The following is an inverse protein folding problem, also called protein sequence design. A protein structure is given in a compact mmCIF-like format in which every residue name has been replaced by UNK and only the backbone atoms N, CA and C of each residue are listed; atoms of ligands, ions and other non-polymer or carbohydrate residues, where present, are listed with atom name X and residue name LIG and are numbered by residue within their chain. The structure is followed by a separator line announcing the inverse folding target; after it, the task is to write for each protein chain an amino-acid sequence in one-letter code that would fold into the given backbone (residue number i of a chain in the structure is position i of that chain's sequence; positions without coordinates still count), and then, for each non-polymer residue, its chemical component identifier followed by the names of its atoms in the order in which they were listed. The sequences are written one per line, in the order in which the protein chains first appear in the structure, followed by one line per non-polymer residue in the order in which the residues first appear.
data_IF_803508476658
#
_entry.id   IF_803508476658
#
_cell.length_a   1.000
_cell.length_b   1.000
_cell.length_c   1.000
_cell.angle_alpha   90.00
_cell.angle_beta   90.00
_cell.angle_gamma   90.00
#
_symmetry.space_group_name_H-M   'P 1'
#
loop_
_entity.id
_entity.type
_entity.pdbx_description
1 polymer ?
#
# COMPACT_ATOMS: atom_id res chain seq x y z
N UNK A 1 -1.83 -25.22 -13.83
CA UNK A 1 -2.57 -24.64 -14.66
C UNK A 1 -2.27 -23.04 -14.62
N UNK A 2 -1.55 -22.52 -15.22
CA UNK A 2 -1.41 -20.90 -15.49
C UNK A 2 -2.52 -20.39 -16.44
N UNK A 3 -2.97 -19.66 -15.67
CA UNK A 3 -4.56 -18.59 -16.01
C UNK A 3 -4.16 -17.48 -17.06
N UNK A 4 -4.06 -17.93 -18.09
CA UNK A 4 -3.52 -16.96 -19.02
C UNK A 4 -4.69 -15.56 -18.85
N UNK A 5 -4.15 -14.21 -19.12
CA UNK A 5 -4.68 -12.75 -18.98
C UNK A 5 -4.35 -12.39 -20.40
N UNK A 6 -4.55 -13.00 -21.54
CA UNK A 6 -3.95 -12.04 -22.75
C UNK A 6 -5.16 -11.49 -23.26
N UNK A 7 -6.33 -11.97 -23.04
CA UNK A 7 -7.56 -10.99 -23.99
C UNK A 7 -7.29 -9.77 -22.30
N UNK A 8 -7.53 -9.90 -21.02
CA UNK A 8 -7.78 -8.85 -19.92
C UNK A 8 -6.23 -7.81 -19.93
N UNK A 9 -5.11 -8.39 -20.71
CA UNK A 9 -4.13 -7.42 -20.79
C UNK A 9 -4.02 -6.23 -21.73
N UNK A 10 -5.46 -6.30 -22.87
CA UNK A 10 -5.57 -5.18 -23.52
C UNK A 10 -6.12 -3.92 -22.74
N UNK A 11 -6.92 -4.32 -21.65
CA UNK A 11 -7.28 -2.91 -20.86
C UNK A 11 -6.01 -2.44 -20.08
N UNK A 12 -4.86 -3.12 -20.33
CA UNK A 12 -3.84 -2.11 -19.52
C UNK A 12 -3.48 -0.77 -20.49
N UNK A 13 -3.91 -1.29 -22.11
CA UNK A 13 -3.47 0.04 -22.90
C UNK A 13 -4.68 1.27 -22.76
N UNK A 14 -5.63 0.87 -22.10
CA UNK A 14 -6.58 2.43 -21.64
C UNK A 14 -5.81 3.73 -21.53
N UNK A 15 -5.75 4.87 -22.33
CA UNK A 15 -5.37 6.21 -22.46
C UNK A 15 -6.31 6.46 -21.29
N UNK A 16 -5.85 8.17 -21.06
CA UNK A 16 -7.30 9.06 -20.72
C UNK A 16 -8.38 9.40 -21.14
N UNK A 17 -9.09 9.54 -20.61
CA UNK A 17 -10.67 9.49 -21.14
C UNK A 17 -11.43 8.02 -21.72
N UNK A 18 -10.68 7.27 -21.52
CA UNK A 18 -11.23 5.72 -21.96
C UNK A 18 -11.76 5.23 -20.08
N UNK A 19 -12.74 4.18 -20.26
CA UNK A 19 -13.22 3.77 -18.52
C UNK A 19 -12.64 2.58 -18.40
N UNK A 20 -11.41 2.16 -17.55
CA UNK A 20 -11.12 0.76 -17.49
C UNK A 20 -12.55 -0.05 -16.55
N UNK A 21 -12.43 -1.41 -17.60
CA UNK A 21 -13.80 -2.32 -16.32
C UNK A 21 -12.67 -4.12 -15.70
N UNK A 22 -12.45 -3.83 -14.92
CA UNK A 22 -12.26 -5.01 -14.77
C UNK A 22 -12.01 -5.77 -13.48
N UNK A 23 -10.80 -6.52 -12.56
CA UNK A 23 -10.42 -7.29 -11.14
C UNK A 23 -9.12 -6.31 -10.89
N UNK A 24 -9.31 -6.08 -9.87
CA UNK A 24 -8.64 -5.14 -8.82
C UNK A 24 -7.16 -6.13 -9.58
N UNK A 25 -7.00 -6.90 -9.66
CA UNK A 25 -5.17 -7.15 -9.89
C UNK A 25 -4.33 -6.28 -10.80
N UNK A 26 -5.39 -6.42 -12.52
CA UNK A 26 -5.30 -5.60 -13.35
C UNK A 26 -5.02 -4.54 -12.88
N UNK A 27 -5.91 -3.76 -12.43
CA UNK A 27 -6.19 -1.79 -12.40
C UNK A 27 -4.75 -1.71 -11.00
N UNK A 28 -4.33 -2.91 -10.41
CA UNK A 28 -2.76 -2.53 -9.92
C UNK A 28 -2.13 -2.29 -11.02
N UNK A 29 -1.69 -3.59 -11.61
CA UNK A 29 -1.08 -3.75 -12.94
C UNK A 29 -1.05 -2.31 -13.90
N UNK A 30 -2.55 -1.89 -14.61
CA UNK A 30 -2.66 -0.43 -14.79
C UNK A 30 -2.04 0.73 -13.96
N UNK A 31 -2.56 0.73 -13.08
CA UNK A 31 -2.29 2.13 -12.16
C UNK A 31 -0.29 2.12 -11.54
N UNK A 32 0.13 0.85 -11.79
CA UNK A 32 1.97 0.46 -12.35
C UNK A 32 2.48 1.49 -13.80
N UNK A 33 1.69 1.13 -14.31
CA UNK A 33 2.29 1.55 -15.70
C UNK A 33 1.46 2.95 -15.40
N UNK A 34 0.67 3.45 -15.43
CA UNK A 34 0.62 5.20 -15.13
C UNK A 34 1.63 5.36 -13.99
N UNK A 35 1.95 4.69 -13.28
CA UNK A 35 3.10 5.26 -12.28
C UNK A 35 4.55 5.80 -12.67
N UNK A 36 4.70 5.16 -14.21
CA UNK A 36 5.81 5.26 -14.49
C UNK A 36 6.98 4.11 -13.59
N UNK A 37 6.55 3.20 -13.57
CA UNK A 37 7.61 2.19 -13.01
C UNK A 37 8.87 2.11 -13.99
N UNK A 38 10.06 1.65 -13.51
CA UNK A 38 11.47 1.90 -14.18
C UNK A 38 11.67 0.01 -14.25
N UNK A 39 10.91 -1.18 -13.26
CA UNK A 39 11.01 -2.31 -12.82
C UNK A 39 9.78 -2.74 -12.20
N UNK A 40 9.90 -4.30 -12.30
CA UNK A 40 8.37 -4.56 -11.61
C UNK A 40 9.24 -6.14 -11.39
N UNK A 41 9.14 -6.99 -10.09
CA UNK A 41 8.99 -8.63 -9.81
C UNK A 41 8.26 -8.85 -9.24
N UNK A 42 8.54 -10.04 -8.66
CA UNK A 42 7.85 -10.70 -7.29
C UNK A 42 8.12 -12.25 -7.52
N UNK A 43 7.34 -12.79 -6.64
CA UNK A 43 7.34 -14.19 -6.69
C UNK A 43 6.10 -14.72 -6.00
N UNK A 44 5.48 -15.72 -6.74
CA UNK A 44 4.00 -16.21 -6.60
C UNK A 44 3.57 -16.73 -5.52
N UNK A 45 2.05 -15.92 -5.02
CA UNK A 45 1.55 -17.15 -3.71
C UNK A 45 0.37 -16.24 -3.71
N UNK A 46 -0.98 -16.80 -3.12
CA UNK A 46 -2.37 -16.54 -3.57
C UNK A 46 -2.50 -15.34 -2.14
N UNK A 47 -3.07 -14.68 -2.31
CA UNK A 47 -4.06 -14.40 -2.69
C UNK A 47 -3.82 -13.06 -4.70
N UNK A 48 -2.22 -12.66 -3.92
CA UNK A 48 -1.84 -12.27 -5.05
C UNK A 48 -1.08 -13.06 -6.41
N UNK A 49 -1.54 -14.52 -6.94
CA UNK A 49 -0.72 -15.51 -6.90
C UNK A 49 -0.44 -15.09 -9.25
N UNK A 50 -1.73 -14.38 -9.19
CA UNK A 50 -2.57 -13.79 -10.42
C UNK A 50 -1.76 -12.39 -11.22
N UNK A 51 -1.17 -11.86 -9.84
CA UNK A 51 -0.21 -10.16 -10.34
C UNK A 51 1.21 -11.09 -11.08
N UNK A 52 1.78 -11.91 -11.12
CA UNK A 52 3.09 -12.47 -12.10
C UNK A 52 2.29 -12.82 -13.34
N UNK A 53 1.47 -13.66 -13.24
CA UNK A 53 0.15 -13.89 -14.71
C UNK A 53 0.26 -12.69 -15.66
N UNK A 54 -0.11 -11.64 -15.31
CA UNK A 54 -0.72 -10.24 -15.62
C UNK A 54 0.66 -9.99 -15.97
N UNK A 55 1.63 -9.49 -15.14
CA UNK A 55 3.15 -9.28 -14.88
C UNK A 55 3.48 -10.04 -17.16
N UNK A 56 3.64 -11.19 -17.17
CA UNK A 56 3.87 -11.79 -17.67
C UNK A 56 3.16 -11.90 -19.02
N UNK A 57 2.53 -12.02 -19.04
CA UNK A 57 1.31 -11.97 -20.20
C UNK A 57 1.29 -9.72 -20.91
N UNK A 58 1.65 -9.21 -19.82
CA UNK A 58 1.85 -7.66 -20.17
C UNK A 58 3.33 -7.43 -20.70
N UNK A 59 4.05 -8.25 -20.74
CA UNK A 59 5.69 -7.86 -21.16
C UNK A 59 5.55 -7.25 -22.43
N UNK A 60 4.88 -7.36 -23.77
CA UNK A 60 5.03 -6.78 -24.37
C UNK A 60 4.85 -5.03 -24.37
N UNK A 61 3.89 -4.65 -23.85
CA UNK A 61 3.44 -3.50 -23.35
C UNK A 61 4.69 -2.53 -22.61
N UNK A 62 4.90 -3.47 -21.46
CA UNK A 62 6.63 -3.30 -20.43
C UNK A 62 7.71 -2.71 -21.68
N UNK A 63 7.79 -3.81 -22.41
CA UNK A 63 9.07 -3.87 -23.68
C UNK A 63 9.14 -2.76 -24.01
N UNK A 64 7.94 -1.97 -24.69
CA UNK A 64 7.46 -1.00 -25.65
C UNK A 64 7.94 0.33 -24.64
N UNK A 65 7.54 0.18 -23.11
CA UNK A 65 8.30 1.32 -22.14
C UNK A 65 9.64 1.04 -21.75
N UNK A 66 10.21 -0.13 -21.69
CA UNK A 66 11.48 -0.47 -21.41
C UNK A 66 11.29 -0.60 -19.72
N UNK A 67 10.48 -0.97 -19.66
CA UNK A 67 10.48 -1.20 -17.98
C UNK A 67 11.14 -2.65 -18.12
N UNK A 68 11.95 -3.10 -17.19
CA UNK A 68 12.23 -4.62 -16.40
C UNK A 68 11.21 -5.44 -15.69
N UNK A 69 11.00 -6.41 -16.39
CA UNK A 69 10.15 -7.75 -15.82
C UNK A 69 11.30 -8.62 -15.46
N UNK A 70 11.36 -8.90 -14.06
CA UNK A 70 12.11 -9.73 -12.99
C UNK A 70 11.02 -10.74 -12.66
N UNK A 71 11.16 -12.50 -12.92
CA UNK A 71 10.17 -13.42 -12.31
C UNK A 71 11.70 -14.10 -11.32
N UNK A 72 11.48 -13.59 -9.73
CA UNK A 72 12.58 -13.63 -8.64
C UNK A 72 12.46 -14.96 -8.55
N UNK A 73 13.43 -15.92 -7.91
CA UNK A 73 13.44 -17.27 -7.39
C UNK A 73 12.95 -17.37 -6.15
N UNK A 74 12.69 -16.33 -5.47
CA UNK A 74 12.10 -15.79 -3.91
C UNK A 74 11.51 -14.60 -3.58
N UNK A 75 11.18 -14.63 -3.04
CA UNK A 75 10.62 -13.06 -2.10
C UNK A 75 11.69 -12.50 -1.38
N UNK A 76 12.66 -12.92 -1.21
CA UNK A 76 14.10 -12.42 -0.69
C UNK A 76 15.10 -11.17 -1.50
N UNK A 77 14.51 -12.68 -2.87
CA UNK A 77 15.29 -12.10 -4.21
C UNK A 77 14.22 -10.86 -4.81
N UNK A 78 13.01 -10.47 -4.84
CA UNK A 78 12.11 -9.85 -5.26
C UNK A 78 12.46 -8.68 -4.18
N UNK A 79 12.42 -8.79 -3.09
CA UNK A 79 12.71 -8.13 -2.05
C UNK A 79 14.33 -6.47 -2.31
N UNK A 80 15.11 -8.01 -2.67
CA UNK A 80 16.77 -7.00 -2.75
C UNK A 80 16.57 -6.20 -4.07
N UNK A 81 15.81 -6.58 -5.28
CA UNK A 81 15.65 -6.02 -6.46
C UNK A 81 15.16 -4.37 -6.62
N UNK A 82 14.31 -3.99 -4.82
CA UNK A 82 14.04 -2.61 -4.88
C UNK A 82 15.32 -1.59 -4.42
N UNK A 83 16.88 -2.39 -3.98
CA UNK A 83 17.60 -1.97 -3.74
C UNK A 83 18.16 -0.92 -4.99
N UNK A 84 18.01 -1.50 -6.11
CA UNK A 84 18.00 0.03 -7.14
C UNK A 84 17.28 1.34 -7.05
N UNK A 85 16.38 1.35 -6.38
CA UNK A 85 15.63 2.50 -5.25
C UNK A 85 16.33 3.31 -4.56
N UNK A 86 17.77 2.38 -4.47
CA UNK A 86 18.36 3.14 -3.12
C UNK A 86 18.79 4.30 -3.48
N UNK A 87 19.66 4.40 -4.52
CA UNK A 87 21.03 5.38 -5.06
C UNK A 87 19.87 5.74 -6.34
N UNK A 88 19.29 5.14 -7.25
CA UNK A 88 18.92 6.17 -8.07
C UNK A 88 17.08 5.92 -8.34
N UNK A 89 16.99 7.05 -8.94
CA UNK A 89 15.46 7.62 -9.20
C UNK A 89 14.74 6.86 -10.31
N UNK A 90 14.76 5.70 -9.47
CA UNK A 90 14.15 4.81 -10.64
C UNK A 90 12.89 3.94 -9.78
N UNK A 91 11.87 4.23 -10.21
CA UNK A 91 10.45 3.67 -9.56
C UNK A 91 10.55 1.66 -9.93
N UNK A 92 10.25 1.43 -8.30
CA UNK A 92 10.36 -0.25 -8.38
C UNK A 92 9.10 -0.71 -7.52
N UNK A 93 8.74 -1.82 -8.03
CA UNK A 93 7.50 -2.99 -7.34
C UNK A 93 8.29 -3.93 -7.70
N UNK A 94 7.83 -4.47 -6.43
CA UNK A 94 7.63 -5.92 -6.16
C UNK A 94 5.92 -6.68 -5.54
N UNK A 95 6.03 -7.77 -5.74
CA UNK A 95 5.13 -8.34 -5.72
C UNK A 95 5.04 -9.79 -4.81
N UNK A 96 4.26 -10.29 -3.95
CA UNK A 96 4.30 -11.85 -3.13
C UNK A 96 3.45 -11.66 -2.15
N UNK A 97 3.01 -12.89 -1.47
CA UNK A 97 1.87 -13.49 -0.57
C UNK A 97 2.51 -12.85 0.97
N UNK A 98 2.28 -12.64 1.94
CA UNK A 98 2.10 -12.09 2.73
C UNK A 98 1.39 -12.95 4.08
N UNK A 99 1.53 -13.54 4.92
CA UNK A 99 3.20 -13.00 5.92
C UNK A 99 4.14 -13.88 5.77
N UNK A 100 3.98 -14.95 5.26
CA UNK A 100 4.98 -16.13 5.44
C UNK A 100 6.70 -15.98 4.06
N UNK A 101 5.93 -15.00 2.84
CA UNK A 101 6.52 -14.34 1.78
C UNK A 101 7.52 -13.45 2.73
N UNK A 102 6.67 -12.59 3.40
CA UNK A 102 7.32 -11.01 4.22
C UNK A 102 8.50 -11.92 5.22
N UNK A 103 8.17 -13.09 5.70
CA UNK A 103 9.47 -13.81 7.02
C UNK A 103 10.37 -13.87 5.96
N UNK A 104 10.48 -14.85 4.66
CA UNK A 104 11.27 -14.93 3.69
C UNK A 104 11.99 -13.23 3.38
N UNK A 105 11.28 -12.27 2.95
CA UNK A 105 11.96 -11.24 2.53
C UNK A 105 12.67 -10.37 3.53
N UNK A 106 12.15 -10.44 4.94
CA UNK A 106 12.51 -9.83 6.02
C UNK A 106 13.90 -8.57 6.16
N UNK A 107 14.99 -10.01 5.30
CA UNK A 107 16.29 -9.46 5.68
C UNK A 107 16.45 -8.24 4.58
N UNK A 108 16.12 -8.64 3.70
CA UNK A 108 15.96 -7.45 1.86
C UNK A 108 15.39 -6.36 2.56
N UNK A 109 14.37 -6.17 3.16
CA UNK A 109 13.01 -5.30 3.58
C UNK A 109 14.05 -4.14 4.60
N UNK A 110 14.64 -5.22 5.87
CA UNK A 110 14.86 -4.73 6.43
C UNK A 110 16.59 -3.41 5.99
N UNK A 111 16.88 -3.87 5.36
CA UNK A 111 18.36 -3.27 4.80
C UNK A 111 17.54 -2.25 3.69
N UNK A 112 16.62 -2.72 3.40
CA UNK A 112 16.15 -1.16 2.16
C UNK A 112 15.34 -0.71 3.19
N UNK A 113 15.12 -0.39 3.75
CA UNK A 113 14.16 0.44 4.66
C UNK A 113 14.70 1.47 5.73
N UNK A 114 16.21 0.63 5.95
CA UNK A 114 17.10 1.30 7.17
C UNK A 114 18.13 2.48 6.08
N UNK A 115 18.27 1.83 5.02
CA UNK A 115 18.52 3.41 4.15
C UNK A 115 17.63 3.93 3.64
N UNK A 116 16.92 3.38 3.30
CA UNK A 116 15.60 4.36 2.68
C UNK A 116 15.54 4.28 0.92
N UNK A 117 14.99 5.04 0.65
CA UNK A 117 14.67 4.87 -1.10
C UNK A 117 14.63 6.16 -1.89
N UNK A 118 15.35 6.56 -3.07
CA UNK A 118 15.40 7.65 -3.56
C UNK A 118 14.33 7.69 -5.12
N UNK A 119 14.04 6.45 -5.58
CA UNK A 119 12.95 6.64 -6.55
C UNK A 119 11.85 5.71 -5.77
N UNK A 120 10.81 5.69 -6.11
CA UNK A 120 9.64 5.13 -5.37
C UNK A 120 9.58 3.63 -5.57
N UNK A 121 9.43 3.20 -4.11
CA UNK A 121 9.46 1.82 -4.16
C UNK A 121 8.26 1.01 -3.45
N UNK A 122 7.37 0.41 -4.00
CA UNK A 122 5.97 0.06 -3.96
C UNK A 122 6.21 -1.43 -3.88
N UNK A 123 6.06 -2.13 -2.29
CA UNK A 123 5.52 -3.99 -2.02
C UNK A 123 4.44 -3.71 -2.29
N UNK A 124 3.36 -4.99 -2.96
CA UNK A 124 2.33 -5.36 -3.25
C UNK A 124 2.70 -6.81 -2.45
N UNK A 125 1.76 -6.64 -1.29
CA UNK A 125 1.55 -7.68 -0.94
C UNK A 125 0.12 -8.30 -0.55
N UNK A 126 -0.04 -9.83 -0.60
CA UNK A 126 -1.43 -10.35 -0.56
C UNK A 126 -1.52 -10.78 0.58
N UNK A 127 -2.51 -10.40 1.62
CA UNK A 127 -2.63 -10.70 2.96
C UNK A 127 -4.05 -11.58 2.63
N UNK A 128 -4.32 -12.49 4.02
CA UNK A 128 -5.98 -13.17 3.91
C UNK A 128 -5.84 -13.59 5.21
N UNK A 129 -5.15 -12.20 6.49
CA UNK A 129 -5.89 -13.21 8.19
C UNK A 129 -6.86 -13.35 8.15
N UNK A 130 -7.59 -14.15 8.70
CA UNK A 130 -8.87 -14.77 9.46
C UNK A 130 -9.45 -15.33 7.65
N UNK A 131 -8.88 -15.09 6.56
CA UNK A 131 -9.31 -16.16 5.67
C UNK A 131 -9.00 -17.18 5.15
N UNK A 132 -9.86 -18.16 4.34
CA UNK A 132 -9.04 -19.34 4.02
C UNK A 132 -7.88 -19.89 3.26
N UNK A 133 -7.03 -19.15 3.19
CA UNK A 133 -5.82 -19.48 1.90
C UNK A 133 -4.47 -19.42 3.18
N UNK A 134 -4.11 -18.61 4.01
CA UNK A 134 -3.07 -18.74 4.74
C UNK A 134 -3.37 -19.81 5.72
N UNK A 135 -2.39 -21.02 5.68
CA UNK A 135 -1.65 -22.11 7.04
C UNK A 135 -1.02 -20.74 8.22
N UNK A 136 -0.35 -19.81 8.13
CA UNK A 136 -0.03 -18.99 9.08
C UNK A 136 -0.82 -17.87 9.44
N UNK A 137 -1.75 -17.63 10.72
CA UNK A 137 -2.74 -16.44 10.69
C UNK A 137 -1.44 -15.51 11.31
N UNK A 138 -0.32 -14.60 10.57
CA UNK A 138 0.23 -13.55 11.48
C UNK A 138 -0.56 -12.14 10.69
N UNK A 139 0.02 -11.11 10.28
CA UNK A 139 -0.03 -9.70 9.66
C UNK A 139 1.13 -9.34 9.39
N UNK A 140 0.91 -8.92 7.97
CA UNK A 140 1.91 -8.14 8.02
C UNK A 140 2.69 -6.54 8.26
N UNK A 141 1.44 -6.01 9.18
CA UNK A 141 1.44 -4.47 9.90
C UNK A 141 2.90 -4.93 11.09
N UNK A 142 2.50 -5.81 11.51
CA UNK A 142 4.26 -6.24 12.56
C UNK A 142 5.46 -5.80 11.53
N UNK A 143 5.67 -6.61 10.51
CA UNK A 143 7.27 -6.07 9.34
C UNK A 143 6.91 -4.35 9.53
N UNK A 144 5.93 -4.07 9.01
CA UNK A 144 6.05 -2.19 8.77
C UNK A 144 6.12 -1.82 9.86
N UNK A 145 5.97 -2.52 10.97
CA UNK A 145 6.31 -1.42 12.62
C UNK A 145 7.71 -1.87 12.68
N UNK A 146 7.89 -3.31 12.16
CA UNK A 146 9.36 -3.46 12.78
C UNK A 146 10.40 -2.86 11.72
N UNK A 147 10.44 -2.48 10.60
CA UNK A 147 11.34 -2.04 9.42
C UNK A 147 10.72 -0.18 9.32
N UNK A 148 9.47 0.09 9.78
CA UNK A 148 9.47 1.27 9.41
C UNK A 148 9.19 1.63 7.92
N UNK A 149 8.43 0.75 7.47
CA UNK A 149 7.86 0.53 6.14
C UNK A 149 6.62 1.13 6.39
N UNK A 150 6.17 2.34 5.48
CA UNK A 150 4.83 2.84 5.33
C UNK A 150 3.68 1.64 4.77
N UNK A 151 2.35 1.77 5.42
CA UNK A 151 1.46 0.57 5.23
C UNK A 151 0.39 1.20 4.47
N UNK A 152 0.01 0.96 3.35
CA UNK A 152 -1.54 0.88 2.74
C UNK A 152 -2.19 -0.11 2.70
N UNK A 153 -3.19 0.13 3.17
CA UNK A 153 -4.30 -0.82 3.12
C UNK A 153 -5.56 -0.38 2.64
N UNK A 154 -5.92 0.11 1.28
CA UNK A 154 -7.12 0.91 0.63
C UNK A 154 -8.18 0.42 0.68
N UNK A 155 -9.39 1.07 1.06
CA UNK A 155 -10.54 0.50 0.62
C UNK A 155 -11.31 -0.25 -0.35
N UNK A 156 -11.65 -1.25 -0.59
CA UNK A 156 -11.19 -2.54 -1.64
C UNK A 156 -12.63 -1.95 -2.58
N UNK A 157 -12.02 -0.63 -3.43
CA UNK A 157 -13.01 -0.73 -5.03
C UNK A 157 -11.81 -0.33 -6.02
N UNK A 158 -12.21 -0.11 -7.20
CA UNK A 158 -11.10 0.28 -8.05
C UNK A 158 -10.34 1.35 -7.90
N UNK A 159 -11.22 2.67 -7.63
CA UNK A 159 -10.34 4.14 -7.66
C UNK A 159 -9.50 4.35 -6.67
N UNK A 160 -10.13 3.60 -5.40
CA UNK A 160 -8.77 3.88 -4.20
C UNK A 160 -8.16 2.90 -4.66
N UNK A 161 -8.20 1.47 -4.88
CA UNK A 161 -6.53 1.09 -5.23
C UNK A 161 -5.59 1.54 -6.07
N UNK A 162 -6.24 2.09 -7.05
CA UNK A 162 -5.36 2.88 -8.35
C UNK A 162 -4.85 3.63 -7.50
N UNK A 163 -5.90 4.51 -6.90
CA UNK A 163 -4.67 5.89 -6.62
C UNK A 163 -3.99 5.76 -5.46
N UNK A 164 -4.48 4.35 -4.32
CA UNK A 164 -3.03 4.30 -3.45
C UNK A 164 -1.74 4.21 -4.60
N UNK A 165 -1.90 2.53 -5.13
CA UNK A 165 -0.96 3.09 -5.68
C UNK A 165 0.45 4.10 -6.53
N UNK A 166 -0.40 4.57 -7.12
CA UNK A 166 -0.25 5.83 -7.72
C UNK A 166 0.62 6.88 -6.59
N UNK A 167 -0.48 7.27 -5.77
CA UNK A 167 -0.22 8.28 -4.34
C UNK A 167 1.22 7.44 -2.90
N UNK A 168 1.36 6.31 -3.58
CA UNK A 168 2.01 4.99 -2.89
C UNK A 168 3.68 5.30 -3.18
N UNK A 169 3.66 5.66 -4.74
CA UNK A 169 4.90 5.92 -5.44
C UNK A 169 5.49 7.64 -4.76
N UNK A 170 4.58 8.22 -4.74
CA UNK A 170 4.59 9.52 -4.30
C UNK A 170 4.96 9.54 -3.15
N UNK A 171 4.22 9.12 -2.09
CA UNK A 171 4.71 8.84 -0.79
C UNK A 171 5.93 8.23 -0.51
N UNK A 172 6.26 7.17 -1.30
CA UNK A 172 7.70 7.08 -0.69
C UNK A 172 8.76 8.05 -1.46
N UNK A 173 8.60 8.49 -2.37
CA UNK A 173 9.68 9.41 -2.70
C UNK A 173 9.54 11.09 -1.97
N UNK A 174 8.62 11.30 -1.50
CA UNK A 174 8.54 12.65 -1.01
C UNK A 174 8.73 11.88 0.78
N UNK A 175 8.99 10.72 0.99
CA UNK A 175 9.17 10.37 2.36
C UNK A 175 10.34 9.77 2.55
N UNK A 176 11.50 9.38 1.33
CA UNK A 176 12.48 8.55 1.27
C UNK A 176 12.12 7.13 1.75
N UNK A 177 10.75 6.73 1.77
CA UNK A 177 10.87 5.35 2.59
C UNK A 177 10.12 4.41 1.49
N UNK A 178 10.33 2.82 1.45
CA UNK A 178 9.50 2.30 0.84
C UNK A 178 8.12 2.28 1.26
N UNK A 179 6.81 1.33 0.55
CA UNK A 179 5.94 1.77 0.95
C UNK A 179 5.20 0.56 0.95
N UNK A 180 4.57 -0.40 1.16
CA UNK A 180 3.61 -1.72 1.50
C UNK A 180 2.52 -1.27 0.75
N UNK A 181 1.44 -1.66 -0.14
CA UNK A 181 0.61 -1.76 -0.82
C UNK A 181 -0.40 -3.10 0.01
N UNK A 182 -0.89 -3.17 0.53
CA UNK A 182 -1.49 -4.52 1.64
C UNK A 182 -2.99 -4.92 0.35
N UNK A 183 -3.01 -5.95 0.11
CA UNK A 183 -4.20 -6.50 -0.62
C UNK A 183 -4.80 -7.39 -0.21
N UNK A 184 -6.01 -7.23 0.51
CA UNK A 184 -6.94 -8.28 0.73
C UNK A 184 -7.19 -9.17 -0.25
N UNK A 185 -8.03 -10.61 0.16
CA UNK A 185 -8.47 -11.37 -0.62
C UNK A 185 -9.87 -10.92 -1.69
N UNK A 186 -10.70 -10.09 -0.72
CA UNK A 186 -11.55 -9.61 -1.30
C UNK A 186 -11.16 -8.08 -2.62
N UNK A 187 -10.19 -7.32 -1.88
CA UNK A 187 -9.76 -6.80 -2.97
C UNK A 187 -8.90 -7.15 -3.82
N UNK A 188 -8.09 -7.96 -4.05
CA UNK A 188 -7.30 -8.71 -4.92
C UNK A 188 -8.77 -9.25 -6.38
N UNK A 189 -9.96 -9.16 -6.08
CA UNK A 189 -10.87 -10.08 -6.72
C UNK A 189 -11.95 -9.11 -6.71
N UNK A 190 -11.87 -7.58 -6.67
CA UNK A 190 -12.88 -6.91 -6.53
C UNK A 190 -13.04 -6.64 -8.01
N UNK A 191 -14.59 -6.69 -8.89
CA UNK A 191 -14.26 -6.15 -9.85
C UNK A 191 -14.98 -4.77 -9.61
N UNK A 192 -14.28 -3.64 -10.68
CA UNK A 192 -15.18 -2.51 -10.75
C UNK A 192 -15.00 -2.03 -11.88
N UNK A 193 -14.93 -0.33 -11.47
CA UNK A 193 -14.72 0.15 -13.19
C UNK A 193 -13.91 1.70 -12.30
N UNK A 194 -12.89 2.68 -13.07
CA UNK A 194 -12.00 3.64 -12.73
C UNK A 194 -12.05 4.57 -14.30
N UNK A 195 -11.29 5.58 -13.61
CA UNK A 195 -11.16 6.67 -15.42
C UNK A 195 -9.83 6.40 -15.48
N UNK A 196 -9.55 5.68 -16.37
CA UNK A 196 -7.83 5.48 -16.59
C UNK A 196 -7.13 6.95 -17.27
N UNK A 197 -5.77 6.25 -16.87
CA UNK A 197 -4.94 7.40 -17.50
C UNK A 197 -3.85 6.35 -18.21
N UNK A 198 -2.67 7.60 -19.18
CA UNK A 198 -1.94 7.46 -19.62
C UNK A 198 -0.74 6.76 -19.32
N UNK A 199 -0.49 5.21 -19.91
CA UNK A 199 0.77 4.99 -19.59
C UNK A 199 1.78 6.22 -19.47
N UNK A 200 2.93 5.97 -18.27
CA UNK A 200 3.88 6.66 -18.47
C UNK A 200 5.31 5.91 -18.86
N UNK A 201 6.08 6.70 -19.71
CA UNK A 201 7.39 5.83 -20.04
C UNK A 201 8.03 6.48 -18.69
N UNK A 202 8.98 5.44 -17.90
CA UNK A 202 9.90 5.25 -16.71
C UNK A 202 10.93 6.54 -17.41
N UNK A 203 11.73 7.56 -16.50
CA UNK A 203 12.24 8.33 -16.66
C UNK A 203 12.92 7.82 -17.41
N UNK A 204 13.81 6.58 -16.05
CA UNK A 204 15.12 6.01 -16.25
C UNK A 204 14.69 4.15 -16.51
N UNK A 205 15.05 3.51 -17.77
CA UNK A 205 14.74 2.50 -18.19
C UNK A 205 15.56 1.69 -18.97
N UNK A 206 14.97 0.25 -19.86
CA UNK A 206 16.39 -0.52 -20.26
C UNK A 206 16.83 0.41 -21.56
N UNK A 207 15.66 1.31 -22.05
CA UNK A 207 15.70 1.94 -23.59
C UNK A 207 16.34 3.47 -23.37
N UNK A 208 16.27 4.22 -21.59
CA UNK A 208 17.66 5.26 -21.51
C UNK A 208 17.64 5.02 -20.31
N UNK A 209 19.06 4.62 -20.10
CA UNK A 209 20.34 3.89 -19.29
C UNK A 209 20.08 5.31 -18.47
N UNK A 210 20.85 5.45 -17.18
CA UNK A 210 21.27 6.39 -16.50
C UNK A 210 22.63 6.69 -16.71
N UNK A 211 23.31 7.62 -17.74
CA UNK A 211 24.74 7.87 -17.90
C UNK A 211 25.57 7.76 -17.01
N UNK A 212 25.36 8.69 -16.41
CA UNK A 212 26.24 9.10 -15.11
C UNK A 212 25.50 8.51 -13.54
N UNK A 213 26.00 7.39 -13.55
CA UNK A 213 25.54 6.46 -11.79
C UNK A 213 26.01 7.41 -10.57
N UNK A 214 25.37 7.70 -9.46
CA UNK A 214 25.74 8.16 -8.58
C UNK A 214 25.42 7.35 -7.79
N UNK A 215 26.98 6.82 -7.02
CA UNK A 215 27.02 6.31 -5.47
C UNK A 215 27.50 6.75 -4.48
N UNK A 216 27.01 7.01 -3.26
CA UNK A 216 26.91 7.25 -2.41
C UNK A 216 27.03 6.50 -1.19
N UNK A 217 27.83 6.36 -0.68
CA UNK A 217 28.62 5.40 0.57
C UNK A 217 27.28 5.74 2.04
N UNK A 218 27.21 6.90 2.36
CA UNK A 218 26.30 6.85 3.39
C UNK A 218 25.05 6.15 3.15
N UNK A 219 24.68 5.56 1.94
CA UNK A 219 23.27 4.95 1.38
C UNK A 219 23.50 3.46 1.22
N UNK A 220 25.05 3.51 1.88
CA UNK A 220 25.25 1.40 2.35
C UNK A 220 24.39 1.37 3.62
N UNK A 221 23.88 0.50 4.37
CA UNK A 221 23.59 0.25 5.36
C UNK A 221 25.01 -0.86 6.14
N UNK A 222 25.67 0.00 6.49
CA UNK A 222 27.06 -0.52 7.02
C UNK A 222 27.17 0.74 8.47
N UNK A 223 27.46 0.15 9.69
CA UNK A 223 28.13 1.45 10.89
C UNK A 223 29.33 1.77 9.92
N UNK A 224 29.23 3.41 10.37
CA UNK A 224 28.75 4.20 11.58
C UNK A 224 27.39 4.76 10.47
N UNK A 225 27.33 4.61 9.25
CA UNK A 225 26.27 5.40 8.47
C UNK A 225 24.72 5.13 8.98
N UNK A 226 25.04 3.87 9.66
CA UNK A 226 23.32 3.00 9.90
C UNK A 226 22.86 3.85 11.28
N UNK A 227 23.89 4.53 11.97
CA UNK A 227 23.19 5.55 13.37
C UNK A 227 22.50 6.86 12.75
N UNK A 228 23.25 7.29 11.48
CA UNK A 228 22.60 8.45 11.24
C UNK A 228 21.38 8.44 10.51
N UNK A 229 21.53 7.17 9.43
CA UNK A 229 20.07 6.21 9.05
C UNK A 229 18.88 5.89 9.86
N UNK A 230 19.18 5.45 11.03
CA UNK A 230 18.48 5.42 12.27
C UNK A 230 17.29 6.78 12.61
N UNK A 231 17.84 7.68 12.59
CA UNK A 231 17.99 8.72 13.26
C UNK A 231 17.09 9.59 12.17
N UNK A 232 17.37 9.57 10.97
CA UNK A 232 16.66 10.03 9.42
C UNK A 232 15.78 9.56 9.44
N UNK A 233 15.35 8.18 9.89
CA UNK A 233 13.71 7.66 9.52
C UNK A 233 12.78 8.33 10.39
N UNK A 234 12.81 8.55 12.07
CA UNK A 234 12.26 9.10 12.67
C UNK A 234 12.03 10.85 12.53
N UNK A 235 13.21 11.48 12.74
CA UNK A 235 13.05 12.93 13.09
C UNK A 235 12.90 13.66 10.80
N UNK A 236 13.11 12.66 9.79
CA UNK A 236 12.86 13.16 8.68
C UNK A 236 11.60 12.88 7.89
N UNK A 237 11.88 11.53 7.77
CA UNK A 237 10.93 10.14 6.80
C UNK A 237 9.69 10.18 7.48
N UNK A 238 9.50 10.02 8.41
CA UNK A 238 8.72 9.84 9.59
C UNK A 238 7.45 10.81 9.72
N UNK A 239 7.84 12.09 9.96
CA UNK A 239 7.25 13.43 9.67
C UNK A 239 7.25 14.04 8.07
N UNK A 240 7.32 13.60 7.08
CA UNK A 240 7.08 14.16 5.68
C UNK A 240 6.20 12.94 5.19
N UNK A 241 6.24 11.65 5.64
CA UNK A 241 5.20 10.61 5.62
C UNK A 241 4.22 11.06 5.71
N UNK A 242 3.79 11.33 7.26
CA UNK A 242 2.40 12.03 7.75
C UNK A 242 2.19 13.63 7.56
N UNK A 243 2.67 14.22 6.89
CA UNK A 243 2.78 15.60 6.18
C UNK A 243 1.78 15.26 4.79
N UNK A 244 2.64 14.33 4.04
CA UNK A 244 2.07 14.11 2.75
C UNK A 244 0.79 13.03 2.82
N UNK A 245 0.39 12.31 3.56
CA UNK A 245 -0.55 11.89 3.78
C UNK A 245 -2.04 12.24 4.20
N UNK A 246 -1.68 13.51 4.86
CA UNK A 246 -2.26 14.46 5.74
C UNK A 246 -2.89 15.70 4.11
N UNK A 247 -1.80 16.02 3.47
CA UNK A 247 -1.78 16.77 2.59
C UNK A 247 -2.90 16.48 1.21
N UNK A 248 -2.32 15.18 1.49
CA UNK A 248 -2.95 14.00 -0.23
C UNK A 248 -4.33 13.82 0.20
N UNK A 249 -4.83 13.89 1.69
CA UNK A 249 -6.37 13.22 2.09
C UNK A 249 -6.46 11.77 2.00
N UNK A 250 -5.05 11.08 2.28
CA UNK A 250 -5.66 9.85 2.10
C UNK A 250 -6.04 8.99 2.56
N UNK A 251 -6.43 8.69 3.72
CA UNK A 251 -7.81 8.72 4.36
C UNK A 251 -8.87 9.20 3.91
N UNK A 252 -10.02 8.69 4.71
CA UNK A 252 -11.42 8.73 3.83
C UNK A 252 -11.97 8.98 5.45
N UNK A 253 -13.27 10.41 4.98
CA UNK A 253 -14.56 10.58 5.93
C UNK A 253 -15.28 10.28 5.82
N UNK A 254 -16.32 9.59 6.19
CA UNK A 254 -17.79 9.32 6.04
C UNK A 254 -18.62 9.96 6.72
N UNK A 255 -19.41 11.10 6.77
CA UNK A 255 -20.39 11.30 7.62
C UNK A 255 -21.17 10.93 8.00
N UNK A 256 -22.43 11.20 9.19
CA UNK A 256 -23.36 10.28 9.57
C UNK A 256 -24.27 11.03 10.88
N UNK A 257 -25.04 10.98 10.84
CA UNK A 257 -26.07 11.94 11.63
C UNK A 257 -26.03 11.55 13.36
N UNK A 258 -25.51 10.57 13.77
CA UNK A 258 -25.03 9.92 15.33
C UNK A 258 -23.63 10.70 15.38
N UNK A 259 -23.62 11.68 15.61
CA UNK A 259 -22.15 12.51 15.52
C UNK A 259 -21.40 12.06 16.87
N UNK A 260 -22.01 12.17 17.65
CA UNK A 260 -22.10 11.41 19.33
C UNK A 260 -21.08 10.07 19.17
N UNK A 261 -21.23 9.35 18.68
CA UNK A 261 -20.36 7.76 17.94
C UNK A 261 -19.38 7.99 16.92
N UNK A 262 -18.38 7.40 16.49
CA UNK A 262 -17.68 7.19 15.57
C UNK A 262 -17.37 5.88 15.45
N UNK A 263 -16.43 5.59 14.04
CA UNK A 263 -16.18 4.15 13.49
C UNK A 263 -15.14 4.58 13.28
N UNK A 264 -13.54 4.26 13.57
CA UNK A 264 -12.46 4.11 12.95
C UNK A 264 -12.32 2.57 12.24
N UNK A 265 -11.68 2.31 11.06
CA UNK A 265 -11.49 1.34 10.47
C UNK A 265 -10.32 0.74 9.72
N UNK A 266 -10.19 -0.07 9.28
CA UNK A 266 -8.58 -0.49 8.42
C UNK A 266 -9.89 0.00 6.99
N UNK A 267 -8.99 0.51 5.93
CA UNK A 267 -9.49 0.61 4.77
C UNK A 267 -9.87 -0.92 4.20
N UNK A 268 -9.34 -1.94 4.23
CA UNK A 268 -9.66 -3.15 3.90
C UNK A 268 -11.00 -3.56 4.24
N UNK A 269 -11.44 -3.50 5.71
CA UNK A 269 -12.59 -3.48 6.13
C UNK A 269 -13.78 -2.81 6.19
N UNK A 270 -13.50 -1.96 5.31
CA UNK A 270 -14.46 -0.86 5.30
C UNK A 270 -16.12 -1.55 4.19
N UNK A 271 -15.55 -2.29 4.07
CA UNK A 271 -17.04 -3.25 3.01
C UNK A 271 -18.18 -4.09 3.73
N UNK A 272 -16.90 -4.32 5.01
CA UNK A 272 -17.59 -5.93 5.67
C UNK A 272 -18.10 -4.59 6.83
N UNK A 273 -17.64 -3.75 6.97
CA UNK A 273 -17.76 -3.16 8.42
C UNK A 273 -19.45 -1.95 8.01
N UNK A 274 -19.31 -1.76 6.46
CA UNK A 274 -20.48 -0.85 6.15
C UNK A 274 -21.87 -2.27 5.73
N UNK A 275 -21.55 -3.01 5.50
CA UNK A 275 -22.49 -4.53 5.39
C UNK A 275 -23.11 -4.95 7.17
N UNK A 276 -22.28 -4.90 7.64
CA UNK A 276 -22.60 -5.23 8.95
C UNK A 276 -23.18 -3.61 9.80
N UNK A 277 -22.92 -2.96 9.46
CA UNK A 277 -24.12 -1.66 9.96
C UNK A 277 -25.21 -1.99 9.15
N UNK A 278 -25.35 -2.28 7.90
CA UNK A 278 -26.69 -2.35 6.88
C UNK A 278 -27.36 -3.13 7.84
N UNK A 279 -26.86 -4.56 8.14
CA UNK A 279 -27.49 -5.65 9.15
C UNK A 279 -28.16 -5.23 10.05
N UNK A 280 -27.51 -4.16 10.79
CA UNK A 280 -28.09 -3.66 12.31
C UNK A 280 -28.90 -2.24 12.42
N UNK A 281 -29.21 -2.11 10.78
CA UNK A 281 -30.38 -1.02 10.52
C UNK A 281 -29.50 0.46 10.42
N UNK A 282 -28.52 0.16 10.97
CA UNK A 282 -27.42 1.35 10.82
C UNK A 282 -26.81 2.16 9.53
N UNK A 283 -26.94 1.36 8.42
CA UNK A 283 -26.86 1.81 7.24
C UNK A 283 -27.77 1.61 6.42
N UNK A 284 -27.94 2.63 5.32
CA UNK A 284 -28.97 2.61 4.39
C UNK A 284 -28.90 0.75 2.74
N UNK A 285 -29.40 1.12 2.19
CA UNK A 285 -29.36 -0.07 0.78
C UNK A 285 -28.14 0.34 -0.09
N UNK A 286 -27.37 1.72 0.47
CA UNK A 286 -26.01 2.42 -0.48
C UNK A 286 -25.07 2.38 0.56
N UNK A 287 -25.21 2.10 1.29
CA UNK A 287 -23.97 1.87 2.47
C UNK A 287 -23.86 3.36 3.33
N UNK A 288 -24.44 4.30 2.93
CA UNK A 288 -24.71 5.63 4.02
C UNK A 288 -25.12 5.01 4.84
N UNK A 289 -23.57 4.94 6.22
CA UNK A 289 -23.34 5.14 7.34
C UNK A 289 -24.93 5.98 8.10
N UNK A 290 -25.45 5.29 9.15
CA UNK A 290 -25.95 6.48 9.98
C UNK A 290 -24.40 7.21 11.82
N UNK A 291 -23.69 6.24 11.62
CA UNK A 291 -22.13 6.66 12.34
C UNK A 291 -21.75 7.00 11.44
N UNK A 292 -20.69 8.00 12.15
CA UNK A 292 -19.31 8.79 11.25
C UNK A 292 -18.71 7.56 11.11
N UNK A 293 -17.81 7.32 9.88
CA UNK A 293 -16.81 6.51 9.77
C UNK A 293 -15.22 6.96 9.16
N UNK A 294 -14.43 6.88 9.85
CA UNK A 294 -12.91 7.31 9.19
C UNK A 294 -12.38 5.94 9.04
N UNK A 295 -11.62 6.00 7.48
CA UNK A 295 -11.25 5.22 6.98
C UNK A 295 -9.86 5.11 6.97
N UNK A 296 -9.28 4.34 7.06
CA UNK A 296 -8.06 4.51 7.59
C UNK A 296 -7.17 3.58 6.48
N UNK A 297 -7.19 4.38 5.06
CA UNK A 297 -6.58 3.54 3.60
C UNK A 297 -4.92 3.72 4.17
N UNK A 298 -4.17 4.50 5.01
CA UNK A 298 -2.75 4.28 5.61
C UNK A 298 -2.71 4.08 7.02
N UNK A 299 -2.53 2.43 7.31
CA UNK A 299 -2.15 2.01 8.63
C UNK A 299 -0.95 2.41 9.53
N UNK A 300 -0.02 2.44 8.82
CA UNK A 300 1.24 2.70 9.56
C UNK A 300 1.94 3.64 7.93
N UNK A 301 2.42 4.89 8.78
CA UNK A 301 1.83 5.74 9.77
C UNK A 301 0.30 6.17 10.00
N UNK A 302 0.31 6.15 11.59
CA UNK A 302 -0.81 7.11 11.79
C UNK A 302 -1.01 8.43 11.97
N UNK A 303 -1.86 9.52 11.14
CA UNK A 303 -1.95 10.73 11.56
C UNK A 303 -3.05 11.10 12.42
N UNK A 304 -1.49 11.19 13.69
CA UNK A 304 -2.34 12.03 14.99
C UNK A 304 -3.60 13.14 14.72
N UNK A 305 -3.40 14.00 14.14
CA UNK A 305 -4.11 15.08 13.85
C UNK A 305 -5.47 14.62 12.88
N UNK A 306 -5.34 13.65 12.59
CA UNK A 306 -6.61 13.21 12.02
C UNK A 306 -7.36 12.38 12.35
N UNK A 307 -6.75 11.62 13.15
CA UNK A 307 -7.45 10.75 14.05
C UNK A 307 -7.87 11.88 15.22
N UNK A 308 -7.15 12.88 15.89
CA UNK A 308 -7.90 14.08 17.26
C UNK A 308 -8.62 14.37 16.71
N UNK A 309 -8.95 15.24 15.07
CA UNK A 309 -9.77 15.74 14.98
C UNK A 309 -11.31 14.85 14.69
N UNK A 310 -11.05 13.52 14.03
CA UNK A 310 -12.35 12.64 14.24
C UNK A 310 -12.63 12.25 15.26
N UNK A 311 -11.53 12.52 16.67
CA UNK A 311 -12.40 11.86 17.85
C UNK A 311 -13.05 12.98 18.73
N UNK A 312 -12.54 14.21 18.29
CA UNK A 312 -12.69 15.13 19.52
C UNK A 312 -14.34 15.38 19.15
N UNK A 313 -14.79 15.55 20.70
CA UNK A 313 -16.27 15.62 20.84
C UNK A 313 -17.32 15.00 20.80
N UNK A 314 -17.12 13.64 20.38
CA UNK A 314 -17.48 12.01 20.49
C UNK A 314 -17.36 11.66 21.55
N UNK A 315 -18.16 11.01 22.27
CA UNK A 315 -18.40 10.02 23.57
C UNK A 315 -17.77 8.75 23.44
N UNK A 316 -17.71 8.13 22.71
CA UNK A 316 -17.00 6.72 22.32
C UNK A 316 -16.64 6.79 20.52
N UNK A 317 -15.60 5.88 20.14
CA UNK A 317 -15.21 5.48 19.14
C UNK A 317 -15.25 4.43 18.69
N UNK A 318 -15.41 3.37 17.69
CA UNK A 318 -15.09 1.77 18.06
C UNK A 318 -14.10 1.22 16.57
N UNK A 319 -12.91 0.75 17.17
CA UNK A 319 -12.00 0.63 16.59
C UNK A 319 -12.40 -0.83 15.73
N UNK A 320 -12.06 -0.80 14.68
CA UNK A 320 -12.58 -2.10 13.64
C UNK A 320 -11.04 -2.49 12.83
N UNK A 321 -10.56 -3.04 13.50
CA UNK A 321 -8.88 -3.89 12.97
C UNK A 321 -8.93 -5.18 12.78
N UNK A 322 -8.12 -5.86 11.88
CA UNK A 322 -7.54 -7.13 11.78
C UNK A 322 -7.70 -7.47 13.76
N UNK A 323 -8.01 -8.51 13.79
CA UNK A 323 -7.29 -9.37 15.06
C UNK A 323 -6.38 -9.64 15.63
N UNK A 324 -6.16 -10.67 16.41
CA UNK A 324 -4.78 -9.74 17.35
C UNK A 324 -3.45 -10.42 16.85
N UNK A 325 -2.31 -8.71 17.19
CA UNK A 325 -2.55 -8.52 17.92
C UNK A 325 -3.62 -6.83 18.05
N UNK A 326 -3.66 -5.92 18.94
CA UNK A 326 -4.51 -5.11 18.87
C UNK A 326 -3.79 -3.67 18.10
N UNK A 327 -3.21 -3.56 17.12
CA UNK A 327 -1.99 -2.53 16.77
C UNK A 327 -2.38 -1.12 16.93
N UNK A 328 -3.82 -0.96 16.08
CA UNK A 328 -4.46 0.02 15.56
C UNK A 328 -5.25 0.44 17.14
N UNK A 329 -5.72 -0.34 17.61
CA UNK A 329 -6.22 -0.13 18.96
C UNK A 329 -5.59 0.87 20.18
N UNK A 330 -4.25 -0.10 20.16
CA UNK A 330 -3.34 0.20 21.14
C UNK A 330 -2.40 1.90 20.65
N UNK A 331 -2.51 1.89 19.45
CA UNK A 331 -1.81 3.09 18.86
C UNK A 331 -2.97 4.26 19.00
N UNK A 332 -4.33 4.19 18.49
CA UNK A 332 -5.01 4.96 19.21
C UNK A 332 -5.53 5.39 20.31
N UNK A 333 -5.51 4.70 21.24
CA UNK A 333 -5.57 5.12 22.83
C UNK A 333 -4.33 5.91 22.98
N UNK A 334 -2.76 5.75 22.79
CA UNK A 334 -1.98 6.14 23.07
C UNK A 334 -2.00 7.79 21.90
N UNK A 335 -2.32 7.68 20.66
CA UNK A 335 -2.59 9.37 20.39
C UNK A 335 -3.71 10.31 21.21
N UNK A 336 -5.24 9.18 21.51
CA UNK A 336 -6.10 9.99 22.31
C UNK A 336 -5.75 10.83 23.15
N UNK A 337 -4.99 9.93 24.26
CA UNK A 337 -4.02 10.22 25.50
C UNK A 337 -2.95 11.28 25.08
N UNK A 338 -2.39 11.05 24.31
CA UNK A 338 -1.31 12.22 23.85
C UNK A 338 -1.88 13.46 23.64
N UNK A 339 -3.08 13.38 23.07
CA UNK A 339 -3.66 14.60 22.62
C UNK A 339 -5.18 15.16 23.54
N UNK A 340 -4.82 14.35 24.84
CA UNK A 340 -5.72 14.94 26.05
C UNK A 340 -7.32 15.20 25.53
N UNK A 341 -7.46 14.00 24.94
CA UNK A 341 -8.86 13.73 24.30
C UNK A 341 -9.41 12.71 25.49
N UNK A 342 -10.68 13.26 25.75
CA UNK A 342 -11.64 12.43 26.91
C UNK A 342 -12.48 11.11 26.09
N UNK A 343 -12.26 10.74 25.03
CA UNK A 343 -13.35 10.00 23.99
C UNK A 343 -13.16 8.68 24.21
N UNK A 344 -13.86 7.57 24.71
CA UNK A 344 -14.15 6.57 24.58
C UNK A 344 -13.64 5.71 23.21
N UNK A 345 -12.24 4.58 23.91
CA UNK A 345 -12.03 3.88 22.41
C UNK A 345 -12.72 2.12 23.02
#
# INVERSE_FOLDING_TARGET
MERSFAKEVELLKLGAGQTFHGEGILAVTKALLQSGISYVGGYQGAPVSHVMDVLNDARDIMDELGIHVETNASEAGAAAMLGASINYPLRGAVAWKSTVGTNVASDALSNLASVGVRGGALIVIGEDYGEGASIIQERSHAFAMKSQIWLLDPRPNLPTIVRMVEKGFELSEASNTPVMLELRIRACHVHGAFEAKDNRAPRFSRRNAIENPEFDFARVSLPPATYAQEKHKVEVRWPAAVKFIRENRLNEVFEGPIAELGIVCQGGMYNVAVRTLQQLGLADIFGVSKIPIYVLNVTYPLVPEEVGAFCSGKAAVLMVEEGQPAYLEDALHAILRRADLGTKV
#
